data_IF_287482364688
#
_entry.id   IF_287482364688
#
_cell.length_a   1.000
_cell.length_b   1.000
_cell.length_c   1.000
_cell.angle_alpha   90.00
_cell.angle_beta   90.00
_cell.angle_gamma   90.00
#
_symmetry.space_group_name_H-M   'P 1'
#
loop_
_entity.id
_entity.type
_entity.pdbx_description
1 polymer ?
#
# COMPACT_ATOMS: atom_id res chain seq x y z
N UNK A 1 -38.16 -44.01 -38.24
CA UNK A 1 -38.90 -43.14 -38.26
C UNK A 1 -38.56 -41.91 -37.46
N UNK A 2 -38.18 -40.96 -37.85
CA UNK A 2 -38.30 -39.00 -37.94
C UNK A 2 -39.48 -38.74 -36.53
N UNK A 3 -38.79 -37.97 -35.41
CA UNK A 3 -40.20 -37.44 -34.78
C UNK A 3 -39.66 -35.80 -35.12
N UNK A 4 -40.36 -34.82 -35.20
CA UNK A 4 -39.74 -33.56 -35.65
C UNK A 4 -40.48 -32.85 -34.28
N UNK A 5 -39.95 -32.64 -33.19
CA UNK A 5 -40.64 -31.63 -32.61
C UNK A 5 -40.06 -30.05 -32.49
N UNK A 6 -40.89 -29.05 -33.34
CA UNK A 6 -40.39 -27.56 -33.23
C UNK A 6 -41.79 -27.25 -32.04
N UNK A 7 -41.04 -26.25 -31.05
CA UNK A 7 -41.88 -25.25 -29.76
C UNK A 7 -41.32 -24.36 -29.57
N UNK A 8 -42.14 -23.11 -29.97
CA UNK A 8 -41.50 -21.40 -30.41
C UNK A 8 -40.87 -20.68 -28.98
N UNK A 9 -39.37 -20.05 -30.04
CA UNK A 9 -39.04 -19.43 -29.25
C UNK A 9 -39.57 -17.46 -28.68
N UNK A 10 -40.27 -17.81 -27.37
CA UNK A 10 -40.73 -16.32 -26.89
C UNK A 10 -39.54 -15.40 -26.42
N UNK A 11 -39.88 -14.20 -27.23
CA UNK A 11 -38.37 -13.33 -27.02
C UNK A 11 -39.52 -12.32 -26.11
N UNK A 12 -38.43 -11.81 -25.07
CA UNK A 12 -39.56 -10.79 -24.07
C UNK A 12 -38.84 -9.64 -23.93
N UNK A 13 -39.21 -8.38 -24.51
CA UNK A 13 -38.56 -7.85 -24.87
C UNK A 13 -38.46 -6.72 -23.47
N UNK A 14 -37.43 -6.22 -22.37
CA UNK A 14 -37.71 -5.47 -21.89
C UNK A 14 -37.02 -3.94 -22.07
N UNK A 15 -38.35 -3.08 -21.94
CA UNK A 15 -37.38 -1.42 -22.22
C UNK A 15 -37.63 -0.43 -21.22
N UNK A 16 -36.20 -0.09 -20.58
CA UNK A 16 -36.28 0.42 -19.94
C UNK A 16 -36.77 2.23 -20.13
N UNK A 17 -37.33 2.87 -20.11
CA UNK A 17 -37.62 3.98 -19.98
C UNK A 17 -36.88 5.36 -18.47
N UNK A 18 -36.10 5.74 -18.92
CA UNK A 18 -35.57 6.76 -17.79
C UNK A 18 -36.22 8.14 -17.60
N UNK A 19 -36.27 8.17 -16.17
CA UNK A 19 -37.62 9.32 -15.53
C UNK A 19 -36.54 9.76 -14.70
N UNK A 20 -36.05 11.10 -15.27
CA UNK A 20 -35.39 12.06 -14.57
C UNK A 20 -36.41 12.60 -13.54
N UNK A 21 -35.54 12.33 -11.96
CA UNK A 21 -36.72 13.40 -10.95
C UNK A 21 -35.55 14.25 -10.13
N UNK A 22 -35.36 15.82 -10.87
CA UNK A 22 -35.05 16.61 -10.16
C UNK A 22 -36.14 16.91 -9.09
N UNK A 23 -35.80 17.03 -7.98
CA UNK A 23 -37.13 17.76 -7.10
C UNK A 23 -36.49 18.65 -6.11
N UNK A 24 -37.08 19.74 -6.04
CA UNK A 24 -36.94 21.01 -4.94
C UNK A 24 -37.64 21.35 -3.96
N UNK A 25 -37.41 21.33 -3.01
CA UNK A 25 -38.16 21.93 -1.38
C UNK A 25 -39.09 22.46 -1.54
N UNK A 26 -40.35 22.16 -1.01
CA UNK A 26 -41.07 23.45 -0.09
C UNK A 26 -42.41 22.24 0.87
N UNK A 27 -42.59 22.70 2.05
CA UNK A 27 -43.31 22.72 3.30
C UNK A 27 -44.94 22.38 2.70
N UNK A 28 -46.11 21.90 3.42
CA UNK A 28 -45.56 21.44 4.79
C UNK A 28 -47.51 20.77 5.26
N UNK A 29 -47.65 20.16 6.38
CA UNK A 29 -48.34 19.99 7.28
C UNK A 29 -49.26 18.76 7.69
N UNK A 30 -49.35 18.58 8.90
CA UNK A 30 -49.91 17.92 9.80
C UNK A 30 -51.34 17.02 9.34
N UNK A 31 -51.65 15.65 10.53
CA UNK A 31 -51.88 15.78 11.51
C UNK A 31 -51.49 14.29 12.15
N UNK A 32 -51.23 14.23 13.77
CA UNK A 32 -51.70 12.80 14.33
C UNK A 32 -52.29 11.93 13.82
N UNK A 33 -51.11 10.61 14.58
CA UNK A 33 -51.42 9.77 15.57
C UNK A 33 -50.58 8.87 16.15
N UNK A 34 -51.09 8.87 17.69
CA UNK A 34 -50.08 8.84 19.07
C UNK A 34 -49.89 7.06 19.42
N UNK A 35 -48.08 7.17 19.64
CA UNK A 35 -48.35 6.27 20.72
C UNK A 35 -46.41 6.30 21.20
N UNK A 36 -45.42 6.56 22.32
CA UNK A 36 -45.68 5.85 23.50
C UNK A 36 -45.07 4.82 23.28
N UNK A 37 -43.16 4.95 24.12
CA UNK A 37 -42.70 5.14 25.46
C UNK A 37 -41.44 4.20 25.58
N UNK A 38 -40.38 5.14 25.82
CA UNK A 38 -40.02 6.09 26.81
C UNK A 38 -38.31 5.97 26.70
N UNK A 39 -37.49 6.87 26.76
CA UNK A 39 -36.35 7.25 27.65
C UNK A 39 -35.02 5.89 27.29
N UNK A 40 -33.76 6.24 27.94
CA UNK A 40 -33.62 7.96 28.30
C UNK A 40 -31.98 8.17 27.56
N UNK A 41 -31.62 9.63 27.33
CA UNK A 41 -30.17 10.19 27.70
C UNK A 41 -29.88 10.57 29.29
N UNK A 42 -28.53 10.47 30.03
CA UNK A 42 -28.52 11.22 30.55
C UNK A 42 -27.22 11.23 30.39
N UNK A 43 -26.51 12.86 30.37
CA UNK A 43 -25.32 13.54 30.58
C UNK A 43 -24.94 13.58 31.41
N UNK A 44 -23.44 13.72 32.13
CA UNK A 44 -23.39 14.45 33.24
C UNK A 44 -21.48 14.74 32.87
N UNK A 45 -20.77 15.54 33.67
CA UNK A 45 -19.40 15.73 33.48
C UNK A 45 -18.54 16.42 34.40
N UNK A 46 -17.66 16.28 34.39
CA UNK A 46 -16.24 16.50 35.61
C UNK A 46 -15.87 15.79 36.40
N UNK A 47 -14.49 15.80 36.83
CA UNK A 47 -13.41 16.09 36.43
C UNK A 47 -12.52 15.67 37.30
N UNK A 48 -10.74 16.24 37.24
CA UNK A 48 -10.05 16.53 38.23
C UNK A 48 -9.29 15.24 38.94
N UNK A 49 -7.82 15.06 38.70
CA UNK A 49 -6.83 14.31 39.80
C UNK A 49 -6.79 14.98 41.06
N UNK A 50 -6.03 14.19 42.00
CA UNK A 50 -4.67 14.72 41.77
C UNK A 50 -3.54 13.54 43.03
N UNK A 51 -2.65 13.22 43.16
CA UNK A 51 -1.64 13.16 44.23
C UNK A 51 -1.30 11.59 44.54
N UNK A 52 -0.43 11.28 44.97
CA UNK A 52 0.84 11.68 45.63
C UNK A 52 2.30 10.62 45.41
N UNK A 53 3.13 11.38 45.37
CA UNK A 53 4.33 11.20 46.32
C UNK A 53 5.12 9.90 45.79
N UNK A 54 6.21 9.80 46.08
CA UNK A 54 7.32 11.08 47.34
C UNK A 54 8.56 10.86 46.87
N UNK A 55 9.47 12.06 46.67
CA UNK A 55 11.07 12.76 46.84
C UNK A 55 12.14 11.22 47.22
N UNK A 56 13.19 11.90 46.72
CA UNK A 56 14.07 13.00 46.54
C UNK A 56 15.64 12.95 46.84
N UNK A 57 16.20 13.62 45.95
CA UNK A 57 17.64 14.11 46.75
C UNK A 57 18.74 14.88 45.83
N UNK A 58 18.69 16.00 45.38
CA UNK A 58 19.98 16.57 44.80
C UNK A 58 21.38 16.43 45.76
N UNK A 59 22.45 16.79 45.29
CA UNK A 59 23.46 18.02 44.95
C UNK A 59 24.81 17.95 44.82
N UNK A 60 25.65 18.11 44.24
CA UNK A 60 26.04 19.38 42.84
C UNK A 60 27.27 19.12 42.90
N UNK A 61 27.58 20.41 41.97
CA UNK A 61 29.05 20.91 41.45
C UNK A 61 29.94 20.17 41.38
N UNK A 62 31.41 20.76 40.97
CA UNK A 62 31.90 21.68 39.89
C UNK A 62 33.13 21.23 38.84
N UNK A 63 33.46 21.87 38.54
CA UNK A 63 34.83 22.23 37.90
C UNK A 63 35.42 21.57 36.65
N UNK A 64 35.51 21.82 35.35
CA UNK A 64 36.74 22.66 34.85
C UNK A 64 37.90 22.19 35.23
N UNK A 65 38.80 21.93 33.98
CA UNK A 65 40.39 22.10 33.39
C UNK A 65 40.42 22.39 31.62
N UNK A 66 41.25 22.74 31.27
CA UNK A 66 41.11 22.55 30.21
C UNK A 66 42.93 22.20 29.33
N UNK A 67 42.89 21.92 28.13
CA UNK A 67 44.05 22.15 27.43
C UNK A 67 43.54 22.00 25.35
N UNK A 68 43.79 22.54 24.95
CA UNK A 68 44.65 22.30 23.40
C UNK A 68 45.10 20.78 23.01
N UNK A 69 44.17 21.53 21.36
CA UNK A 69 44.80 21.70 20.05
C UNK A 69 45.46 20.23 20.00
N UNK A 70 45.14 19.51 18.77
CA UNK A 70 45.69 19.20 17.45
C UNK A 70 44.59 19.85 16.46
N UNK A 71 45.14 20.24 15.26
CA UNK A 71 44.43 20.07 14.03
C UNK A 71 45.10 19.08 13.23
N UNK A 72 44.32 17.92 13.22
CA UNK A 72 44.77 17.24 11.52
C UNK A 72 43.29 17.23 10.83
N UNK A 73 43.75 18.34 9.32
CA UNK A 73 42.50 18.30 8.54
C UNK A 73 42.42 16.56 7.75
N UNK A 74 41.62 15.92 8.43
CA UNK A 74 40.78 15.00 7.46
C UNK A 74 39.74 15.32 7.03
N UNK A 75 39.64 15.44 5.81
CA UNK A 75 38.10 15.88 4.86
C UNK A 75 37.29 14.47 4.77
N UNK A 76 37.09 14.66 6.18
CA UNK A 76 35.37 13.19 6.73
C UNK A 76 34.24 13.96 6.02
N UNK A 77 34.26 14.20 4.82
CA UNK A 77 32.58 14.79 3.65
C UNK A 77 32.12 13.62 4.49
N UNK A 78 31.31 13.80 5.93
CA UNK A 78 29.86 12.77 6.51
C UNK A 78 29.63 12.79 5.37
N UNK A 79 29.10 11.45 4.58
CA UNK A 79 27.93 11.23 3.84
C UNK A 79 26.42 11.34 5.17
N UNK A 80 26.45 12.30 5.28
CA UNK A 80 24.76 12.20 6.57
C UNK A 80 23.86 11.55 5.28
N UNK A 81 23.77 10.47 6.14
CA UNK A 81 22.46 9.45 5.50
C UNK A 81 20.96 10.46 5.50
N UNK A 82 20.68 10.45 4.20
CA UNK A 82 19.46 11.25 3.87
C UNK A 82 18.50 9.99 4.16
N UNK A 83 18.53 8.98 4.59
CA UNK A 83 17.61 8.32 4.90
C UNK A 83 17.19 8.21 6.23
N UNK A 84 15.90 8.31 6.63
CA UNK A 84 15.68 8.11 8.42
C UNK A 84 13.99 6.85 8.37
N UNK A 85 14.22 6.76 9.41
CA UNK A 85 12.65 5.68 9.74
C UNK A 85 11.39 6.77 9.24
N UNK A 86 11.42 8.44 8.67
CA UNK A 86 10.66 8.87 8.37
C UNK A 86 11.48 9.88 7.27
N UNK A 87 11.64 9.31 6.34
CA UNK A 87 11.93 9.64 4.91
C UNK A 87 10.87 10.52 4.29
N UNK A 88 10.58 11.64 3.79
CA UNK A 88 9.39 12.37 3.46
C UNK A 88 9.35 11.77 1.83
N UNK A 89 8.20 12.38 1.39
CA UNK A 89 8.21 11.99 -0.61
C UNK A 89 9.28 13.05 -1.11
N UNK A 90 8.93 14.55 -0.49
CA UNK A 90 10.02 15.19 -0.84
C UNK A 90 11.15 14.68 -0.29
N UNK A 91 11.69 14.49 0.23
CA UNK A 91 13.04 13.69 0.56
C UNK A 91 13.84 12.10 -0.47
N UNK A 92 12.43 11.03 -0.65
CA UNK A 92 12.29 10.79 -1.61
C UNK A 92 12.81 10.83 -2.75
N UNK A 93 12.09 12.59 -3.46
CA UNK A 93 12.44 12.82 -4.78
C UNK A 93 13.97 13.29 -4.83
N UNK A 94 14.61 13.24 -3.97
CA UNK A 94 16.27 13.60 -3.74
C UNK A 94 17.05 12.50 -4.30
N UNK A 95 16.02 11.41 -3.83
CA UNK A 95 17.40 9.68 -3.77
C UNK A 95 17.74 9.85 -5.19
N UNK A 96 18.90 9.49 -5.67
CA UNK A 96 19.56 9.31 -7.43
C UNK A 96 18.40 7.88 -7.68
N UNK A 97 17.97 8.18 -8.79
CA UNK A 97 17.17 6.80 -9.94
C UNK A 97 18.46 6.10 -10.53
N UNK A 98 18.05 4.69 -9.94
CA UNK A 98 18.79 3.67 -10.62
C UNK A 98 18.24 2.76 -11.82
N UNK A 99 18.75 1.95 -13.03
CA UNK A 99 18.33 1.54 -13.94
C UNK A 99 18.01 0.01 -13.23
N UNK A 100 17.08 -0.76 -14.08
CA UNK A 100 16.44 -1.96 -13.97
C UNK A 100 17.67 -2.98 -13.72
N UNK A 101 17.76 -3.79 -12.40
CA UNK A 101 18.65 -4.37 -12.43
C UNK A 101 18.58 -5.95 -13.38
N UNK A 102 20.06 -6.02 -14.04
CA UNK A 102 20.13 -7.10 -14.55
C UNK A 102 19.57 -8.56 -13.99
N UNK A 103 19.41 -8.79 -11.95
CA UNK A 103 19.22 -9.22 -11.28
C UNK A 103 17.49 -9.57 -11.82
N UNK A 104 16.69 -8.62 -11.98
CA UNK A 104 15.45 -8.15 -11.99
C UNK A 104 14.87 -8.78 -13.16
N UNK A 105 15.26 -9.07 -14.26
CA UNK A 105 15.22 -9.13 -15.28
C UNK A 105 15.31 -10.92 -15.37
N UNK A 106 13.39 -11.48 -16.53
CA UNK A 106 13.64 -12.97 -16.21
C UNK A 106 12.05 -13.17 -15.96
N UNK A 107 11.73 -14.44 -15.71
CA UNK A 107 10.60 -15.02 -15.30
C UNK A 107 10.74 -15.17 -13.59
N UNK A 108 9.83 -15.17 -12.74
CA UNK A 108 9.43 -15.27 -11.52
C UNK A 108 7.98 -16.18 -11.22
N UNK A 109 8.03 -16.70 -9.91
CA UNK A 109 6.77 -17.62 -9.99
C UNK A 109 6.86 -17.66 -8.37
N UNK A 110 5.15 -17.99 -8.06
CA UNK A 110 4.90 -18.23 -6.59
C UNK A 110 3.57 -18.16 -6.07
N UNK A 111 2.87 -18.11 -5.26
CA UNK A 111 2.27 -17.59 -4.44
C UNK A 111 2.12 -16.76 -3.42
N UNK A 112 0.51 -16.86 -2.89
CA UNK A 112 0.18 -15.49 -2.06
C UNK A 112 -1.38 -15.91 -1.20
N UNK A 113 -1.34 -15.91 -0.08
CA UNK A 113 -2.64 -15.62 0.73
C UNK A 113 -3.99 -15.64 -0.31
N UNK A 114 -3.50 -14.88 -0.83
CA UNK A 114 -4.75 -14.15 -2.33
C UNK A 114 -4.45 -15.08 -3.54
N UNK A 115 -2.95 -15.00 -3.70
CA UNK A 115 -3.20 -16.24 -5.41
C UNK A 115 -2.55 -17.36 -5.24
N UNK A 116 -3.84 -18.36 -5.77
CA UNK A 116 -3.10 -19.74 -6.02
C UNK A 116 -1.34 -19.86 -6.65
N UNK A 117 -1.75 -19.07 -8.04
CA UNK A 117 -0.35 -18.99 -8.88
C UNK A 117 -0.26 -17.24 -9.12
N UNK A 118 0.74 -17.15 -9.29
CA UNK A 118 1.63 -15.74 -9.58
C UNK A 118 2.75 -15.83 -10.44
N UNK A 119 2.72 -15.14 -11.66
CA UNK A 119 4.04 -15.50 -12.51
C UNK A 119 4.29 -13.70 -13.20
N UNK A 120 5.59 -13.93 -13.09
CA UNK A 120 5.76 -12.25 -13.55
C UNK A 120 6.95 -12.12 -14.27
N UNK A 121 6.56 -11.56 -15.34
CA UNK A 121 7.66 -11.56 -16.34
C UNK A 121 8.28 -10.07 -16.19
N UNK A 122 9.39 -9.91 -16.68
CA UNK A 122 10.09 -8.67 -16.12
C UNK A 122 11.07 -8.78 -17.51
N UNK A 123 11.09 -8.02 -18.17
CA UNK A 123 11.81 -6.99 -19.24
C UNK A 123 12.99 -5.90 -18.55
N UNK A 124 13.85 -6.34 -19.43
CA UNK A 124 15.22 -5.02 -19.41
C UNK A 124 15.03 -3.63 -19.55
N UNK A 125 13.64 -3.30 -20.00
CA UNK A 125 12.98 -2.10 -20.10
C UNK A 125 12.26 -1.54 -19.09
N UNK A 126 11.75 -2.31 -17.70
CA UNK A 126 11.18 -2.12 -17.04
C UNK A 126 9.69 -2.70 -17.18
N UNK A 127 9.32 -2.98 -18.16
CA UNK A 127 8.21 -3.81 -18.24
C UNK A 127 7.70 -5.32 -17.61
N UNK A 128 7.07 -5.09 -16.61
CA UNK A 128 6.75 -5.79 -15.71
C UNK A 128 5.21 -6.32 -16.55
N UNK A 129 5.25 -7.97 -16.46
CA UNK A 129 3.56 -8.57 -17.08
C UNK A 129 3.49 -9.46 -15.75
N UNK A 130 2.20 -9.18 -15.33
CA UNK A 130 2.02 -9.71 -14.19
C UNK A 130 0.89 -11.04 -13.78
N UNK A 131 0.75 -12.29 -14.23
CA UNK A 131 -0.49 -13.01 -14.09
C UNK A 131 -0.81 -13.48 -12.92
N UNK A 132 -2.08 -13.64 -12.85
CA UNK A 132 -2.05 -14.22 -11.28
C UNK A 132 -3.88 -14.83 -11.47
N UNK A 133 -3.85 -16.45 -10.52
CA UNK A 133 -5.03 -16.86 -10.08
C UNK A 133 -5.60 -16.31 -8.66
N UNK A 134 -6.41 -15.35 -8.04
CA UNK A 134 -6.86 -15.13 -7.40
C UNK A 134 -7.89 -16.48 -6.41
N UNK A 135 -8.00 -16.06 -5.30
CA UNK A 135 -8.74 -16.72 -4.28
C UNK A 135 -9.70 -15.70 -2.64
N UNK A 136 -10.47 -16.31 -2.61
CA UNK A 136 -11.02 -15.71 -1.75
C UNK A 136 -10.54 -16.36 -0.07
N UNK A 137 -10.10 -16.98 0.08
CA UNK A 137 -9.24 -17.60 0.96
C UNK A 137 -8.29 -18.91 0.29
N UNK A 138 -7.21 -19.10 1.17
CA UNK A 138 -6.07 -19.93 1.19
C UNK A 138 -6.85 -21.25 0.31
N UNK A 139 -7.16 -21.75 0.89
CA UNK A 139 -8.22 -23.48 1.10
C UNK A 139 -9.18 -23.58 -0.11
N UNK A 140 -9.40 -22.34 -0.86
CA UNK A 140 -10.32 -22.43 -2.00
C UNK A 140 -9.91 -23.14 -3.29
N UNK A 141 -10.61 -24.40 -3.38
CA UNK A 141 -10.67 -25.10 -4.46
C UNK A 141 -11.61 -24.94 -5.44
N UNK A 142 -12.67 -23.92 -5.43
CA UNK A 142 -13.32 -23.29 -6.29
C UNK A 142 -12.59 -22.31 -7.40
N UNK A 143 -13.55 -21.75 -8.16
CA UNK A 143 -13.42 -20.82 -8.84
C UNK A 143 -11.56 -20.23 -9.41
N UNK A 144 -11.23 -19.85 -10.73
CA UNK A 144 -10.31 -19.69 -11.17
C UNK A 144 -10.78 -17.95 -11.30
N UNK A 145 -10.27 -16.94 -10.98
CA UNK A 145 -10.01 -15.50 -10.44
C UNK A 145 -8.94 -15.41 -11.73
N UNK A 146 -8.92 -15.41 -12.49
CA UNK A 146 -7.26 -14.82 -13.50
C UNK A 146 -7.41 -13.83 -13.95
N UNK A 147 -6.37 -12.69 -13.81
CA UNK A 147 -5.95 -11.81 -14.14
C UNK A 147 -4.60 -11.47 -14.94
N UNK A 148 -4.52 -10.52 -15.60
CA UNK A 148 -3.27 -10.41 -16.05
C UNK A 148 -2.89 -8.82 -15.85
N UNK A 149 -1.94 -8.29 -15.70
CA UNK A 149 -1.78 -6.77 -15.73
C UNK A 149 -0.76 -6.01 -16.55
N UNK A 150 -0.48 -5.20 -16.95
CA UNK A 150 1.00 -4.85 -17.50
C UNK A 150 1.61 -3.18 -17.09
N UNK A 151 2.54 -3.04 -16.09
CA UNK A 151 2.90 -1.49 -15.91
C UNK A 151 4.63 -1.79 -16.57
N UNK A 152 5.08 -0.57 -16.77
CA UNK A 152 6.44 -0.28 -17.06
C UNK A 152 7.00 0.40 -15.92
N UNK A 153 7.95 0.35 -15.55
CA UNK A 153 8.57 1.48 -14.18
C UNK A 153 9.37 2.18 -15.40
N UNK A 154 9.17 3.76 -14.85
CA UNK A 154 9.89 4.58 -15.09
C UNK A 154 10.79 5.54 -14.33
N UNK A 155 10.55 5.01 -13.31
CA UNK A 155 11.07 5.74 -11.96
C UNK A 155 11.76 4.57 -11.00
N UNK A 156 13.16 4.63 -10.60
CA UNK A 156 13.49 3.14 -10.14
C UNK A 156 14.26 4.00 -8.67
N UNK A 157 14.30 3.81 -7.69
CA UNK A 157 15.47 3.79 -6.44
C UNK A 157 16.49 2.35 -5.98
N UNK A 158 17.36 2.35 -5.38
CA UNK A 158 18.27 1.59 -4.73
C UNK A 158 18.30 2.05 -3.57
N UNK A 159 17.77 1.77 -2.65
CA UNK A 159 17.84 3.01 -1.32
C UNK A 159 18.72 2.21 -0.14
N UNK A 160 18.59 0.96 -0.10
CA UNK A 160 19.80 0.20 0.26
C UNK A 160 20.35 -1.12 -0.89
N UNK A 161 20.86 -1.50 -0.73
CA UNK A 161 21.64 -2.65 -0.98
C UNK A 161 20.83 -4.02 -1.59
N UNK A 162 19.70 -3.95 -3.12
CA UNK A 162 19.21 -4.70 -3.29
C UNK A 162 17.77 -4.80 -3.13
N UNK A 163 17.44 -2.96 -2.07
CA UNK A 163 16.18 -3.02 -1.55
C UNK A 163 15.79 -1.62 -2.61
N UNK A 164 14.65 -1.92 -3.04
CA UNK A 164 14.20 -1.06 -4.62
C UNK A 164 12.82 -0.74 -4.10
N UNK A 165 12.82 1.15 -4.70
CA UNK A 165 11.41 1.23 -4.23
C UNK A 165 10.61 1.98 -5.70
N UNK A 166 9.76 1.86 -6.52
CA UNK A 166 9.18 2.43 -7.88
C UNK A 166 8.89 3.90 -7.13
N UNK A 167 9.48 4.39 -8.08
CA UNK A 167 8.62 6.54 -7.30
C UNK A 167 7.66 6.38 -8.40
N UNK A 168 7.87 5.64 -10.19
CA UNK A 168 6.86 5.81 -11.14
C UNK A 168 6.87 4.76 -12.25
N UNK A 169 5.87 4.74 -12.42
CA UNK A 169 5.39 4.12 -13.57
C UNK A 169 4.27 4.22 -14.58
N UNK A 170 4.06 3.72 -15.51
CA UNK A 170 3.42 3.57 -16.31
C UNK A 170 2.39 2.26 -16.57
N UNK A 171 1.09 2.63 -16.68
CA UNK A 171 0.00 1.43 -16.93
C UNK A 171 -0.70 0.79 -15.50
N UNK A 172 -0.97 -0.54 -15.47
CA UNK A 172 -1.55 -1.32 -14.03
C UNK A 172 -0.81 -1.42 -12.95
N UNK A 173 -0.68 -0.47 -12.01
CA UNK A 173 -0.23 -0.69 -10.81
C UNK A 173 0.23 -1.75 -10.19
N UNK A 174 -1.04 -2.55 -10.47
CA UNK A 174 -1.41 -3.90 -9.72
C UNK A 174 -0.04 -5.07 -10.54
N UNK A 175 0.32 -4.49 -11.19
CA UNK A 175 1.69 -5.33 -12.00
C UNK A 175 2.59 -5.71 -11.02
N UNK A 176 2.89 -4.22 -10.76
CA UNK A 176 3.89 -3.74 -9.42
C UNK A 176 3.12 -4.52 -8.27
N UNK A 177 2.66 -5.34 -7.55
CA UNK A 177 2.10 -5.64 -6.38
C UNK A 177 2.24 -7.38 -6.65
N UNK A 178 2.34 -8.37 -7.13
CA UNK A 178 1.82 -9.63 -7.64
C UNK A 178 2.09 -10.17 -6.20
N UNK A 179 0.75 -10.43 -6.92
CA UNK A 179 0.20 -11.92 -4.68
C UNK A 179 -1.00 -11.13 -4.35
N UNK A 180 -1.46 -10.13 -4.67
CA UNK A 180 -1.86 -8.72 -3.97
C UNK A 180 -3.25 -8.32 -4.56
N UNK A 181 -4.67 -8.59 -4.08
CA UNK A 181 -5.65 -7.49 -4.45
C UNK A 181 -6.38 -6.93 -3.29
N UNK A 182 -7.02 -5.86 -3.58
CA UNK A 182 -8.24 -4.99 -3.07
C UNK A 182 -7.40 -3.91 -2.59
N UNK A 183 -6.09 -3.61 -3.72
CA UNK A 183 -5.15 -2.13 -3.28
C UNK A 183 -5.84 -1.26 -3.38
N UNK A 184 -5.86 -0.61 -2.38
CA UNK A 184 -6.35 0.89 -2.53
C UNK A 184 -5.83 2.04 -1.19
N UNK A 185 -6.18 3.65 -1.18
CA UNK A 185 -5.15 4.32 -0.82
C UNK A 185 -3.97 4.48 -1.54
N UNK A 186 -3.24 5.55 -0.81
CA UNK A 186 -1.88 5.75 -1.98
C UNK A 186 -0.66 5.11 -1.16
N UNK A 187 -0.17 4.25 -2.15
CA UNK A 187 0.96 2.93 -1.78
C UNK A 187 1.71 3.21 -3.00
N UNK A 188 3.23 3.22 -2.32
CA UNK A 188 4.37 3.23 -3.32
C UNK A 188 4.74 1.25 -3.15
N UNK A 189 4.84 1.00 -4.05
CA UNK A 189 5.62 -0.39 -4.59
C UNK A 189 6.91 -0.49 -4.66
N UNK A 190 7.44 -1.96 -4.36
CA UNK A 190 8.90 -1.63 -4.07
C UNK A 190 9.04 -3.56 -3.80
N UNK A 191 10.45 -3.80 -4.11
CA UNK A 191 10.93 -4.94 -3.92
C UNK A 191 12.32 -5.20 -3.56
N UNK A 192 12.46 -6.33 -2.93
CA UNK A 192 14.16 -6.39 -2.69
C UNK A 192 14.42 -8.18 -3.37
N UNK A 193 15.95 -7.99 -4.00
CA UNK A 193 16.21 -9.10 -4.88
C UNK A 193 17.50 -10.02 -3.69
N UNK A 194 17.58 -11.06 -3.26
CA UNK A 194 18.10 -11.75 -2.17
C UNK A 194 17.84 -13.29 -2.30
N UNK A 195 18.90 -13.91 -2.55
CA UNK A 195 19.06 -15.20 -2.56
C UNK A 195 18.52 -16.09 -4.00
N UNK A 196 18.63 -15.14 -4.84
CA UNK A 196 17.79 -15.98 -6.18
C UNK A 196 15.48 -15.58 -6.38
N UNK A 197 15.30 -14.27 -5.14
CA UNK A 197 14.09 -14.68 -5.08
C UNK A 197 13.74 -13.30 -4.88
N UNK A 198 12.23 -12.36 -5.22
CA UNK A 198 12.15 -11.23 -5.75
C UNK A 198 11.08 -11.58 -4.62
N UNK A 199 11.14 -10.32 -3.39
CA UNK A 199 10.45 -10.17 -2.23
C UNK A 199 9.30 -9.03 -2.74
N UNK A 200 8.09 -9.10 -2.42
CA UNK A 200 7.13 -7.85 -2.30
C UNK A 200 7.46 -6.96 -1.44
N UNK A 201 7.41 -5.66 -1.37
CA UNK A 201 7.37 -4.87 -0.32
C UNK A 201 6.33 -3.48 -0.62
N UNK A 202 5.63 -3.16 0.08
CA UNK A 202 5.05 -1.78 -0.33
C UNK A 202 4.82 -0.77 1.20
N UNK A 203 4.41 0.58 1.07
CA UNK A 203 4.10 1.40 1.71
C UNK A 203 3.41 2.11 1.52
N UNK A 204 2.18 2.11 2.29
CA UNK A 204 0.78 2.16 2.61
C UNK A 204 1.32 4.07 3.05
N UNK A 205 0.52 4.73 2.64
CA UNK A 205 0.35 5.94 2.86
C UNK A 205 -0.92 6.62 3.46
N UNK A 206 -1.13 7.49 3.90
CA UNK A 206 -2.72 8.89 4.02
C UNK A 206 -3.12 8.75 2.69
N UNK A 207 -4.64 8.40 2.78
CA UNK A 207 -5.15 8.95 1.43
C UNK A 207 -5.43 10.19 0.99
N UNK A 208 -5.28 10.90 2.15
CA UNK A 208 -5.23 12.58 2.19
C UNK A 208 -3.80 12.89 1.25
N UNK A 209 -4.43 13.80 -0.13
CA UNK A 209 -3.04 13.94 -0.45
C UNK A 209 -2.43 15.42 0.02
N UNK A 210 -3.46 15.86 0.85
CA UNK A 210 -2.58 17.18 1.61
C UNK A 210 -1.65 16.65 3.15
N UNK A 211 -1.62 15.54 2.92
CA UNK A 211 -0.88 14.95 4.37
C UNK A 211 0.65 14.57 3.49
N UNK A 212 1.78 15.01 3.57
CA UNK A 212 3.08 14.17 3.45
C UNK A 212 3.15 12.88 3.51
N UNK A 213 3.36 12.17 2.45
CA UNK A 213 4.10 10.61 2.30
C UNK A 213 5.12 10.59 2.91
N UNK A 214 5.15 9.23 3.90
CA UNK A 214 6.48 9.14 4.43
C UNK A 214 6.61 7.80 4.81
N UNK A 215 7.92 7.67 4.17
CA UNK A 215 8.74 5.96 3.82
C UNK A 215 9.37 5.59 5.15
N UNK A 216 9.20 4.25 5.66
CA UNK A 216 11.05 4.17 6.94
C UNK A 216 11.19 3.33 5.68
N UNK A 217 12.75 3.59 5.36
CA UNK A 217 13.61 2.74 4.73
C UNK A 217 14.71 2.30 5.50
N UNK A 218 14.48 2.60 6.71
CA UNK A 218 15.80 2.26 7.45
C UNK A 218 15.34 0.49 8.18
N UNK A 219 14.20 0.53 8.64
CA UNK A 219 13.34 -0.53 9.14
C UNK A 219 13.69 -1.63 7.88
N UNK A 220 13.47 -3.01 8.51
CA UNK A 220 13.00 -4.03 7.81
C UNK A 220 11.80 -4.31 7.53
N UNK A 221 11.71 -4.04 6.01
CA UNK A 221 10.51 -3.66 5.50
C UNK A 221 9.54 -5.28 5.30
N UNK A 222 8.04 -5.06 5.38
CA UNK A 222 7.15 -6.04 5.68
C UNK A 222 7.60 -6.58 4.34
N UNK A 223 7.84 -7.71 3.93
CA UNK A 223 7.24 -8.73 2.70
C UNK A 223 6.12 -9.32 3.03
N UNK A 224 5.32 -9.08 1.56
CA UNK A 224 3.76 -9.36 1.34
C UNK A 224 3.96 -10.50 0.58
N UNK A 225 5.08 -11.00 -0.38
CA UNK A 225 5.01 -12.16 -1.33
C UNK A 225 6.56 -12.49 -1.32
N UNK A 226 7.01 -13.86 -1.66
CA UNK A 226 8.03 -14.45 -2.10
C UNK A 226 8.09 -14.81 -3.61
N UNK A 227 8.54 -14.77 -4.93
CA UNK A 227 8.75 -15.33 -5.74
C UNK A 227 9.84 -15.61 -5.84
N UNK A 228 10.19 -16.94 -6.25
CA UNK A 228 11.23 -17.41 -6.86
C UNK A 228 11.57 -17.25 -8.34
N UNK A 229 13.08 -17.04 -8.62
CA UNK A 229 13.34 -17.03 -10.01
C UNK A 229 13.12 -18.59 -10.88
N UNK A 230 12.68 -18.64 -11.89
CA UNK A 230 12.25 -19.93 -12.52
C UNK A 230 13.24 -19.81 -14.03
N UNK A 231 13.39 -18.64 -14.53
CA UNK A 231 14.30 -18.14 -15.98
C UNK A 231 14.90 -16.83 -15.58
#
# INVERSE_FOLDING_TARGET
>A
MKKIFNYSVLLLSVTCLLTACASKKQESKSETATSKTTQASTKQTSSSKPASSQETTTEANSSAEASQQNQETQNSQAEESILSTETTHTQLLTLPATTIPDSLVGKWQGSSQQARNIEVTISADGTFTTYEDFRLSENEEGEHLIHTYTARVTDLIEYAPNHYLIREAEGEYSALLPGMTGLGGRIAPGFILEGGQYKVIMWGNPFDPSVEAVYDLVSEPHVYVTLDKVE
#
